data_IF_403704243730
#
_entry.id   IF_403704243730
#
_cell.length_a   1.000
_cell.length_b   1.000
_cell.length_c   1.000
_cell.angle_alpha   90.00
_cell.angle_beta   90.00
_cell.angle_gamma   90.00
#
_symmetry.space_group_name_H-M   'P 1'
#
loop_
_entity.id
_entity.type
_entity.pdbx_description
1 polymer ?
#
# COMPACT_ATOMS: atom_id res chain seq x y z
N UNK A 1 20.50 -28.66 24.95
CA UNK A 1 20.58 -26.49 25.09
C UNK A 1 20.93 -26.20 23.42
N UNK A 2 21.57 -27.24 22.06
CA UNK A 2 21.90 -26.16 21.14
C UNK A 2 20.58 -26.10 20.73
N UNK A 3 19.22 -26.63 20.92
CA UNK A 3 18.35 -26.15 20.42
C UNK A 3 17.52 -24.66 20.76
N UNK A 4 17.95 -24.94 21.82
CA UNK A 4 17.38 -23.17 22.49
C UNK A 4 18.41 -22.27 22.16
N UNK A 5 19.87 -22.31 21.69
CA UNK A 5 20.71 -21.48 21.39
C UNK A 5 20.41 -20.88 19.83
N UNK A 6 19.81 -21.92 19.10
CA UNK A 6 19.41 -21.77 17.49
C UNK A 6 18.07 -20.94 17.50
N UNK A 7 16.94 -21.67 18.50
CA UNK A 7 15.96 -20.86 18.13
C UNK A 7 16.06 -19.05 18.66
N UNK A 8 16.59 -19.15 19.31
CA UNK A 8 17.38 -17.87 20.37
C UNK A 8 17.88 -17.40 19.07
N UNK A 9 18.88 -17.53 18.50
CA UNK A 9 19.25 -16.82 17.46
C UNK A 9 18.45 -16.44 16.14
N UNK A 10 17.33 -16.91 15.44
CA UNK A 10 16.20 -16.90 15.13
C UNK A 10 15.76 -16.03 14.82
N UNK A 11 14.64 -15.76 16.66
CA UNK A 11 14.05 -15.38 16.58
C UNK A 11 15.02 -13.56 17.28
N UNK A 12 16.07 -13.51 17.47
CA UNK A 12 16.98 -12.47 17.58
C UNK A 12 16.97 -11.44 15.71
N UNK A 13 17.56 -12.49 14.71
CA UNK A 13 17.27 -12.35 13.32
C UNK A 13 16.19 -11.81 12.94
N UNK A 14 14.71 -12.28 13.10
CA UNK A 14 13.55 -11.86 12.86
C UNK A 14 13.39 -10.16 13.63
N UNK A 15 13.89 -10.18 14.52
CA UNK A 15 13.32 -8.88 15.48
C UNK A 15 14.30 -7.87 14.72
N UNK A 16 15.34 -7.96 14.35
CA UNK A 16 16.13 -7.07 13.50
C UNK A 16 15.87 -6.91 12.56
N UNK A 17 15.93 -7.86 11.26
CA UNK A 17 15.10 -7.73 10.14
C UNK A 17 14.06 -6.99 9.69
N UNK A 18 12.93 -7.14 11.07
CA UNK A 18 12.03 -6.47 10.73
C UNK A 18 11.82 -5.19 11.72
N UNK A 19 12.76 -4.77 12.38
CA UNK A 19 13.47 -3.60 13.06
C UNK A 19 13.85 -2.55 11.48
N UNK A 20 14.56 -3.23 10.85
CA UNK A 20 15.12 -2.57 9.95
C UNK A 20 14.20 -2.32 8.48
N UNK A 21 13.32 -3.46 8.65
CA UNK A 21 12.14 -3.10 7.02
C UNK A 21 11.16 -1.23 7.96
N UNK A 22 10.54 -1.94 9.30
CA UNK A 22 10.60 -0.68 10.18
C UNK A 22 10.74 0.93 10.16
N UNK A 23 12.60 0.83 10.05
CA UNK A 23 13.30 1.87 10.19
C UNK A 23 13.51 2.71 8.33
N UNK A 24 12.85 1.46 7.94
CA UNK A 24 13.20 1.82 6.53
C UNK A 24 12.14 2.60 5.95
N UNK A 25 11.06 1.66 6.15
CA UNK A 25 9.37 2.42 5.89
C UNK A 25 9.47 3.79 6.37
N UNK A 26 9.46 3.68 7.90
CA UNK A 26 9.28 4.78 8.34
C UNK A 26 10.32 6.38 7.70
N UNK A 27 11.54 5.67 7.83
CA UNK A 27 12.84 6.67 7.45
C UNK A 27 12.14 7.27 5.78
N UNK A 28 11.80 6.26 4.81
CA UNK A 28 11.34 7.00 3.05
C UNK A 28 10.30 7.45 3.25
N UNK A 29 9.10 6.93 4.30
CA UNK A 29 7.74 7.87 3.94
C UNK A 29 8.42 9.50 5.07
N UNK A 30 9.06 9.68 5.94
CA UNK A 30 9.69 10.39 6.27
C UNK A 30 10.46 11.30 4.94
N UNK A 31 11.32 11.21 4.34
CA UNK A 31 11.89 11.64 3.38
C UNK A 31 11.01 11.92 1.82
N UNK A 32 10.52 11.23 1.78
CA UNK A 32 9.26 11.17 0.50
C UNK A 32 8.07 12.43 0.48
N UNK A 33 7.40 12.80 2.19
CA UNK A 33 6.73 13.88 2.66
C UNK A 33 7.63 15.23 2.48
N UNK A 34 8.67 14.75 3.75
CA UNK A 34 9.61 15.79 3.64
C UNK A 34 9.61 16.75 2.39
N UNK A 35 10.44 16.08 1.01
CA UNK A 35 10.91 16.40 0.03
C UNK A 35 9.47 16.75 -1.33
N UNK A 36 8.48 16.46 -0.77
CA UNK A 36 7.16 17.12 -1.31
C UNK A 36 6.40 17.91 -0.93
N UNK A 37 6.65 17.91 0.92
CA UNK A 37 6.54 19.69 1.39
C UNK A 37 6.85 20.54 1.03
N UNK A 38 8.51 20.40 0.79
CA UNK A 38 9.50 21.83 -0.06
C UNK A 38 8.99 22.02 -1.16
N UNK A 39 8.67 21.10 -2.28
CA UNK A 39 7.91 21.25 -3.37
C UNK A 39 6.64 21.84 -3.28
N UNK A 40 5.87 21.62 -2.49
CA UNK A 40 4.18 22.27 -2.15
C UNK A 40 4.13 22.97 -1.24
N UNK A 41 4.89 23.50 -0.97
CA UNK A 41 5.41 24.60 -0.17
C UNK A 41 4.37 25.94 -0.65
N UNK A 42 3.46 26.63 0.64
CA UNK A 42 2.27 27.12 0.55
C UNK A 42 2.87 29.01 1.55
N UNK A 43 4.05 28.86 2.32
CA UNK A 43 4.38 29.85 2.57
C UNK A 43 5.54 30.29 2.36
N UNK A 44 6.02 31.39 3.01
CA UNK A 44 7.43 31.97 3.26
C UNK A 44 8.77 31.26 3.73
N UNK A 45 7.59 30.08 5.03
CA UNK A 45 9.02 29.34 5.87
C UNK A 45 10.43 29.03 5.03
N UNK A 46 11.43 28.66 5.54
CA UNK A 46 12.78 28.42 5.27
C UNK A 46 12.67 26.77 4.61
N UNK A 47 13.16 26.50 3.76
CA UNK A 47 13.46 25.05 2.95
C UNK A 47 13.13 23.96 4.34
N UNK A 48 14.47 24.09 4.86
CA UNK A 48 14.32 23.26 6.01
C UNK A 48 13.78 22.85 7.15
N UNK A 49 12.99 24.33 7.46
CA UNK A 49 12.10 24.07 8.25
C UNK A 49 10.64 22.99 7.77
N UNK A 50 10.22 23.55 6.55
CA UNK A 50 9.29 23.21 6.07
C UNK A 50 9.51 21.47 5.75
N UNK A 51 10.89 21.04 5.53
CA UNK A 51 11.28 19.77 4.96
C UNK A 51 11.31 18.56 6.08
N UNK A 52 11.70 19.44 7.65
CA UNK A 52 11.72 19.06 8.69
C UNK A 52 10.06 18.56 9.36
N UNK A 53 9.43 19.48 9.05
CA UNK A 53 8.02 19.61 9.18
C UNK A 53 7.43 17.83 8.83
N UNK A 54 7.44 18.29 7.15
CA UNK A 54 7.02 17.04 6.36
C UNK A 54 7.51 15.64 6.96
N UNK A 55 9.12 15.87 7.00
CA UNK A 55 9.84 14.80 7.39
C UNK A 55 9.15 14.04 8.61
N UNK A 56 8.94 14.67 9.81
CA UNK A 56 8.52 14.40 11.10
C UNK A 56 6.95 13.75 10.64
N UNK A 57 5.78 14.54 10.40
CA UNK A 57 4.70 13.88 10.06
C UNK A 57 4.59 12.68 9.23
N UNK A 58 5.57 12.64 7.88
CA UNK A 58 6.02 11.34 7.20
C UNK A 58 6.17 10.46 8.17
N UNK A 59 7.07 10.57 8.64
CA UNK A 59 7.63 9.60 9.69
C UNK A 59 6.65 8.62 10.34
N UNK A 60 5.66 9.80 11.36
CA UNK A 60 4.48 9.05 11.98
C UNK A 60 3.38 8.48 11.10
N UNK A 61 2.99 8.63 10.07
CA UNK A 61 2.01 8.51 8.81
C UNK A 61 3.08 6.70 8.46
N UNK A 62 4.16 6.71 8.42
CA UNK A 62 4.97 5.91 8.16
C UNK A 62 4.72 4.70 9.13
N UNK A 63 5.05 4.86 10.24
CA UNK A 63 5.38 4.15 11.67
C UNK A 63 3.43 3.77 11.70
N UNK A 64 2.32 4.19 11.29
CA UNK A 64 1.23 3.85 11.39
C UNK A 64 0.97 2.87 10.40
N UNK A 65 1.20 3.43 9.27
CA UNK A 65 1.15 2.59 8.12
C UNK A 65 1.67 0.89 7.89
N UNK A 66 2.96 1.04 8.76
CA UNK A 66 3.97 -0.25 9.18
C UNK A 66 2.75 -1.38 10.00
N UNK A 67 2.28 0.04 11.00
CA UNK A 67 1.50 -1.09 11.86
C UNK A 67 0.29 -1.99 11.12
N UNK A 68 -0.41 -1.11 9.98
CA UNK A 68 -1.45 -1.77 9.07
C UNK A 68 -0.64 -2.81 8.62
N UNK A 69 0.33 -3.09 8.01
CA UNK A 69 0.85 -4.05 7.19
C UNK A 69 1.14 -4.98 8.13
N UNK A 70 2.06 -5.15 9.26
CA UNK A 70 1.86 -6.18 10.15
C UNK A 70 0.91 -6.78 10.90
N UNK A 71 -0.50 -6.32 10.57
CA UNK A 71 -1.73 -6.75 11.12
C UNK A 71 -2.24 -7.94 9.54
N UNK A 72 -1.86 -7.81 8.71
CA UNK A 72 -1.66 -8.49 7.53
C UNK A 72 -2.12 -10.03 8.12
N UNK A 73 -0.77 -10.45 9.28
CA UNK A 73 -0.59 -11.85 9.56
C UNK A 73 -1.93 -12.33 11.01
N UNK A 74 -2.81 -11.16 11.00
CA UNK A 74 -4.13 -11.90 11.40
C UNK A 74 -4.91 -12.70 11.21
N UNK A 75 -4.81 -12.48 9.63
CA UNK A 75 -5.55 -13.18 8.49
C UNK A 75 -5.24 -14.62 8.56
N UNK A 76 -3.83 -14.56 8.54
CA UNK A 76 -2.74 -16.40 8.59
C UNK A 76 -3.62 -16.82 9.83
N UNK A 77 -3.21 -15.85 11.54
CA UNK A 77 -3.13 -16.50 12.36
C UNK A 77 -4.24 -16.89 12.60
N UNK A 78 -5.86 -16.26 12.57
CA UNK A 78 -6.96 -16.33 13.07
C UNK A 78 -7.72 -17.44 11.80
N UNK A 79 -7.47 -17.65 10.59
CA UNK A 79 -7.71 -18.31 9.28
C UNK A 79 -8.65 -17.79 8.72
N UNK A 80 -8.96 -16.16 8.91
CA UNK A 80 -10.12 -15.44 8.11
C UNK A 80 -9.84 -13.95 8.02
N UNK A 81 -10.05 -13.91 6.45
CA UNK A 81 -9.75 -12.92 5.13
C UNK A 81 -10.40 -11.64 6.03
N UNK A 82 -11.67 -11.61 6.86
CA UNK A 82 -11.97 -10.13 7.38
C UNK A 82 -10.98 -9.54 8.43
N UNK A 83 -9.94 -10.12 9.14
CA UNK A 83 -8.69 -9.36 9.49
C UNK A 83 -7.89 -8.51 8.47
N UNK A 84 -8.44 -8.49 6.80
CA UNK A 84 -8.17 -7.50 6.49
C UNK A 84 -8.41 -6.18 6.37
N UNK A 85 -9.56 -5.75 6.63
CA UNK A 85 -10.14 -4.65 6.99
C UNK A 85 -9.00 -4.06 8.05
N UNK A 86 -8.79 -4.44 9.25
CA UNK A 86 -8.58 -3.71 10.05
C UNK A 86 -6.96 -3.18 9.63
N UNK A 87 -6.18 -4.28 8.57
CA UNK A 87 -5.12 -3.89 8.19
C UNK A 87 -5.22 -2.56 6.95
N UNK A 88 -5.94 -2.85 6.46
CA UNK A 88 -5.96 -1.79 5.54
C UNK A 88 -6.45 -0.49 6.08
N UNK A 89 -7.38 -0.45 6.97
CA UNK A 89 -8.10 0.92 7.36
C UNK A 89 -6.83 1.19 8.46
N UNK A 90 -5.80 0.50 9.19
CA UNK A 90 -5.05 1.38 9.72
C UNK A 90 -3.82 1.88 9.17
N UNK A 91 -3.93 1.32 7.71
CA UNK A 91 -2.33 0.98 6.47
C UNK A 91 -3.19 2.62 5.66
N UNK A 92 -4.37 2.55 5.63
CA UNK A 92 -4.93 3.85 4.85
C UNK A 92 -4.57 5.36 5.85
N UNK A 93 -4.85 5.16 7.07
CA UNK A 93 -4.74 6.49 8.20
C UNK A 93 -3.13 6.52 7.69
N UNK A 94 -2.12 5.93 8.37
CA UNK A 94 -0.94 6.27 7.86
C UNK A 94 -0.77 7.02 6.57
N UNK A 95 -1.14 6.32 5.27
CA UNK A 95 -0.63 6.81 3.92
C UNK A 95 -1.17 8.35 3.89
N UNK A 96 -2.41 8.31 4.69
CA UNK A 96 -3.26 9.64 4.76
C UNK A 96 -2.56 10.55 4.88
N UNK A 97 -1.60 9.93 5.96
CA UNK A 97 -0.52 11.30 6.79
C UNK A 97 0.58 11.43 6.10
N UNK A 98 1.26 10.42 5.04
CA UNK A 98 1.95 10.70 4.42
C UNK A 98 2.08 11.44 3.41
N UNK A 99 0.69 11.06 2.31
CA UNK A 99 0.33 12.51 1.24
C UNK A 99 -0.22 13.42 1.92
N UNK A 100 -0.67 13.94 2.94
CA UNK A 100 -1.01 15.43 3.83
C UNK A 100 0.44 16.09 3.74
N UNK A 101 0.82 15.75 4.50
CA UNK A 101 2.38 16.12 5.08
C UNK A 101 3.57 16.14 3.71
N UNK A 102 3.26 15.53 2.87
CA UNK A 102 3.74 15.38 1.78
C UNK A 102 3.03 16.95 0.79
N UNK A 103 2.21 17.26 1.04
CA UNK A 103 1.65 17.84 -0.03
C UNK A 103 1.42 19.40 1.23
N UNK A 104 2.08 19.89 2.06
CA UNK A 104 2.69 20.58 3.03
C UNK A 104 0.98 20.91 3.73
N UNK A 105 0.28 19.89 4.27
CA UNK A 105 -0.54 20.08 4.93
C UNK A 105 -0.84 19.77 6.69
N UNK A 106 -1.92 19.29 7.53
CA UNK A 106 -1.81 18.73 8.39
C UNK A 106 -2.26 17.55 8.89
N UNK A 107 -1.76 17.03 9.21
CA UNK A 107 -1.52 15.27 9.30
C UNK A 107 -3.14 15.06 9.20
N UNK A 108 -4.40 15.49 9.67
CA UNK A 108 -5.81 14.91 9.41
C UNK A 108 -6.83 15.69 8.81
N UNK A 109 -6.06 16.57 7.63
CA UNK A 109 -6.92 17.63 6.76
C UNK A 109 -7.83 16.51 5.59
N UNK A 110 -6.73 15.54 5.40
CA UNK A 110 -7.74 14.58 4.33
C UNK A 110 -7.45 12.79 4.87
N UNK A 111 -8.59 12.51 5.16
CA UNK A 111 -8.43 10.94 5.18
C UNK A 111 -8.97 10.24 3.86
N UNK A 112 -7.84 9.26 3.56
CA UNK A 112 -8.25 8.53 2.31
C UNK A 112 -8.54 6.98 2.55
N UNK A 113 -9.37 6.25 1.78
CA UNK A 113 -9.65 4.83 1.75
C UNK A 113 -9.72 4.17 0.63
N UNK A 114 -9.00 3.74 -0.26
CA UNK A 114 -9.42 2.90 -1.42
C UNK A 114 -10.14 1.40 -1.14
N UNK A 115 -11.43 1.86 -1.47
CA UNK A 115 -12.65 0.15 -1.57
C UNK A 115 -12.77 0.53 -3.07
N UNK A 116 -12.56 -1.09 -3.26
CA UNK A 116 -12.74 -1.35 -4.87
C UNK A 116 -12.14 -0.58 -5.69
N UNK A 117 -12.93 0.13 -6.88
CA UNK A 117 -12.86 0.64 -7.75
C UNK A 117 -12.04 2.49 -7.44
N UNK A 118 -12.37 2.29 -5.87
CA UNK A 118 -13.25 3.72 -5.63
C UNK A 118 -12.28 4.14 -4.26
N UNK A 119 -11.71 4.97 -5.03
CA UNK A 119 -10.72 6.37 -3.89
C UNK A 119 -12.15 7.02 -2.87
N UNK A 120 -12.06 7.04 -1.64
CA UNK A 120 -12.81 7.32 -0.59
C UNK A 120 -12.14 8.79 -0.41
N UNK A 121 -12.48 9.75 0.42
CA UNK A 121 -11.86 11.00 0.88
C UNK A 121 -12.83 11.28 1.81
N UNK A 122 -12.16 11.70 2.81
CA UNK A 122 -13.29 12.46 3.93
C UNK A 122 -12.14 13.83 3.86
N UNK A 123 -12.66 14.63 4.50
CA UNK A 123 -12.23 16.05 4.75
C UNK A 123 -12.70 16.22 6.11
N UNK A 124 -12.31 15.52 7.75
CA UNK A 124 -12.52 15.88 8.45
C UNK A 124 -13.11 17.22 9.25
N UNK A 125 -12.30 18.63 9.00
CA UNK A 125 -12.47 19.51 9.36
C UNK A 125 -13.78 20.20 8.21
N UNK A 126 -13.83 20.02 7.10
CA UNK A 126 -14.75 20.55 6.25
C UNK A 126 -16.29 19.39 6.03
N UNK A 127 -16.19 18.54 7.07
CA UNK A 127 -17.42 16.97 6.98
C UNK A 127 -17.45 16.87 5.32
N UNK A 128 -16.21 16.91 4.65
CA UNK A 128 -17.03 16.73 3.17
C UNK A 128 -16.23 15.07 2.83
N UNK A 129 -17.48 14.37 2.34
CA UNK A 129 -17.18 13.07 1.75
C UNK A 129 -16.91 13.41 0.18
N UNK A 130 -15.98 12.49 -0.32
CA UNK A 130 -15.67 12.86 -1.79
C UNK A 130 -15.39 11.13 -2.49
N UNK A 131 -15.89 10.51 -2.99
CA UNK A 131 -15.98 9.65 -3.60
C UNK A 131 -15.29 9.42 -5.26
N UNK A 132 -14.30 9.07 -5.38
CA UNK A 132 -13.47 9.32 -7.11
C UNK A 132 -13.19 7.75 -7.66
N UNK A 133 -13.25 7.40 -9.11
CA UNK A 133 -12.90 6.84 -9.48
C UNK A 133 -11.48 6.56 -9.55
N UNK A 134 -10.91 5.35 -8.89
CA UNK A 134 -9.21 4.72 -8.97
C UNK A 134 -8.72 4.25 -9.99
N UNK A 135 -8.06 5.23 -10.63
CA UNK A 135 -7.85 4.65 -12.09
C UNK A 135 -6.96 3.22 -11.87
N UNK A 136 -6.05 3.22 -11.64
CA UNK A 136 -4.97 2.17 -11.31
C UNK A 136 -6.00 0.83 -10.68
N UNK A 137 -7.04 0.85 -10.43
CA UNK A 137 -7.35 0.05 -9.39
C UNK A 137 -8.22 -0.98 -10.97
N UNK A 138 -8.13 0.04 -11.83
CA UNK A 138 -8.97 -0.59 -13.18
C UNK A 138 -7.59 -1.70 -14.16
N UNK A 139 -6.43 -1.33 -13.56
CA UNK A 139 -5.64 -1.85 -14.55
C UNK A 139 -5.22 -3.08 -13.38
N UNK A 140 -5.37 -3.06 -12.25
CA UNK A 140 -5.44 -4.13 -11.46
C UNK A 140 -6.77 -5.69 -11.68
N UNK A 141 -7.57 -5.03 -12.01
CA UNK A 141 -8.86 -5.86 -12.14
C UNK A 141 -8.72 -6.29 -13.53
N UNK A 142 -8.44 -5.59 -14.35
CA UNK A 142 -8.03 -6.54 -15.77
C UNK A 142 -6.94 -7.41 -15.62
N UNK A 143 -5.92 -7.74 -14.98
CA UNK A 143 -4.92 -8.36 -14.10
C UNK A 143 -5.46 -9.83 -13.85
N UNK A 144 -6.57 -9.56 -12.88
CA UNK A 144 -6.50 -10.58 -12.33
C UNK A 144 -8.05 -11.06 -12.91
N UNK A 145 -8.87 -10.43 -13.11
CA UNK A 145 -9.92 -10.67 -13.73
C UNK A 145 -9.83 -11.56 -14.87
N UNK A 146 -9.12 -11.66 -15.67
CA UNK A 146 -8.41 -12.22 -16.88
C UNK A 146 -8.66 -13.66 -16.71
N UNK A 147 -9.87 -14.49 -17.24
CA UNK A 147 -9.96 -15.96 -17.20
C UNK A 147 -10.54 -16.17 -15.59
N UNK A 148 -10.69 -15.49 -15.12
CA UNK A 148 -11.33 -15.65 -13.79
C UNK A 148 -12.78 -15.67 -12.77
N UNK A 149 -12.87 -16.10 -11.93
CA UNK A 149 -14.58 -16.04 -11.53
C UNK A 149 -13.96 -15.03 -10.88
N UNK A 150 -15.29 -14.03 -10.03
CA UNK A 150 -15.34 -12.93 -9.39
C UNK A 150 -16.09 -13.48 -8.06
N UNK A 151 -16.05 -13.36 -6.94
CA UNK A 151 -16.48 -13.97 -5.63
C UNK A 151 -16.61 -12.58 -4.95
N UNK A 152 -17.90 -12.51 -5.10
CA UNK A 152 -18.68 -11.27 -4.00
C UNK A 152 -18.75 -11.56 -2.66
N UNK A 153 -18.61 -12.85 -2.05
CA UNK A 153 -18.41 -13.51 -0.57
C UNK A 153 -17.27 -12.99 -0.25
N UNK A 154 -16.33 -13.30 -0.87
CA UNK A 154 -14.95 -13.08 -0.19
C UNK A 154 -14.55 -11.85 -0.84
N UNK A 155 -15.31 -10.79 -1.64
CA UNK A 155 -15.06 -9.77 -1.69
C UNK A 155 -15.49 -8.55 -0.47
N UNK A 156 -16.62 -8.84 -0.26
CA UNK A 156 -17.22 -8.40 0.45
C UNK A 156 -16.82 -8.42 2.37
N UNK A 157 -16.55 -9.59 2.29
CA UNK A 157 -15.52 -10.14 4.12
C UNK A 157 -14.60 -9.79 4.20
N UNK A 158 -12.86 -9.08 3.13
CA UNK A 158 -12.43 -8.57 2.91
C UNK A 158 -12.51 -7.02 2.70
N UNK A 159 -13.35 -6.13 1.73
CA UNK A 159 -13.29 -5.33 1.27
C UNK A 159 -12.07 -5.48 0.04
N UNK A 160 -11.63 -6.16 -0.48
CA UNK A 160 -10.80 -6.07 -1.66
C UNK A 160 -11.27 -6.67 -2.54
N UNK A 161 -11.11 -6.50 -3.66
CA UNK A 161 -12.23 -7.48 -5.32
C UNK A 161 -11.38 -8.72 -5.82
N UNK A 162 -12.19 -10.27 -4.91
CA UNK A 162 -11.33 -11.51 -5.10
C UNK A 162 -11.95 -12.03 -6.49
N UNK A 163 -10.77 -12.63 -6.92
CA UNK A 163 -10.85 -13.72 -8.00
C UNK A 163 -10.52 -14.56 -8.17
N UNK A 164 -11.12 -15.90 -8.48
CA UNK A 164 -11.13 -16.99 -8.17
C UNK A 164 -10.57 -17.71 -9.98
N UNK A 165 -9.78 -18.43 -9.98
CA UNK A 165 -9.31 -19.08 -11.03
C UNK A 165 -8.40 -20.73 -10.88
N UNK A 166 -8.61 -21.92 -11.63
CA UNK A 166 -8.08 -23.26 -11.74
C UNK A 166 -6.75 -23.03 -12.16
N UNK A 167 -6.32 -21.67 -12.76
CA UNK A 167 -4.92 -21.80 -13.43
C UNK A 167 -3.96 -20.62 -12.73
N UNK A 168 -2.66 -20.15 -13.13
CA UNK A 168 -2.14 -19.25 -12.55
C UNK A 168 -2.38 -17.46 -13.01
N UNK A 169 -1.69 -17.05 -12.18
CA UNK A 169 -2.13 -15.25 -12.49
C UNK A 169 -0.83 -15.27 -13.10
N UNK A 170 -0.80 -14.35 -14.14
CA UNK A 170 0.43 -13.49 -14.90
C UNK A 170 0.28 -12.57 -15.07
N UNK A 171 1.44 -11.52 -14.25
CA UNK A 171 1.33 -9.97 -14.64
C UNK A 171 2.91 -9.17 -15.16
N UNK A 172 3.52 -8.47 -15.86
CA UNK A 172 4.00 -7.98 -15.74
C UNK A 172 5.44 -8.13 -15.18
N UNK A 173 5.39 -8.82 -14.08
CA UNK A 173 6.38 -8.88 -12.58
C UNK A 173 6.06 -10.21 -12.23
N UNK A 174 5.81 -11.14 -12.91
CA UNK A 174 6.24 -12.51 -12.68
C UNK A 174 4.84 -13.33 -13.40
N UNK A 175 4.81 -15.00 -12.32
CA UNK A 175 3.71 -15.94 -12.58
C UNK A 175 3.45 -16.36 -11.20
N UNK A 176 2.42 -16.90 -10.84
CA UNK A 176 2.20 -17.49 -9.20
C UNK A 176 0.71 -18.35 -9.50
N UNK A 177 0.51 -18.37 -8.36
CA UNK A 177 -0.77 -19.41 -8.01
C UNK A 177 -1.82 -18.15 -7.59
N UNK A 178 -1.34 -17.03 -6.70
CA UNK A 178 -1.87 -15.75 -6.20
C UNK A 178 -1.21 -14.90 -7.09
N UNK A 179 -1.87 -13.33 -6.80
CA UNK A 179 -1.48 -12.15 -6.95
C UNK A 179 -2.13 -11.38 -6.34
N UNK A 180 -1.90 -10.52 -5.72
CA UNK A 180 -2.63 -8.70 -5.40
C UNK A 180 -2.26 -8.30 -6.05
N UNK A 181 -3.27 -7.08 -6.81
CA UNK A 181 -3.19 -5.83 -7.96
C UNK A 181 -4.21 -4.95 -7.56
N UNK A 182 -3.18 -3.68 -6.90
CA UNK A 182 -4.09 -2.27 -6.74
C UNK A 182 -4.76 -2.59 -5.57
N UNK A 183 -5.87 -2.99 -5.84
CA UNK A 183 -7.17 -3.20 -4.74
C UNK A 183 -7.88 -4.68 -5.10
N UNK A 184 -7.15 -5.20 -5.81
CA UNK A 184 -7.97 -6.80 -6.09
C UNK A 184 -7.39 -8.13 -5.78
N UNK A 185 -7.68 -9.07 -5.43
CA UNK A 185 -6.66 -10.90 -5.40
C UNK A 185 -6.98 -11.36 -6.70
N UNK A 186 -6.38 -11.65 -7.04
CA UNK A 186 -6.67 -13.52 -7.96
C UNK A 186 -5.77 -14.65 -7.19
N UNK A 187 -6.70 -15.48 -7.12
CA UNK A 187 -6.26 -16.71 -6.32
C UNK A 187 -6.41 -17.81 -6.82
N UNK A 188 -5.68 -18.98 -6.92
CA UNK A 188 -5.99 -19.95 -7.35
C UNK A 188 -6.98 -20.99 -6.59
N UNK A 189 -8.26 -21.67 -7.51
CA UNK A 189 -8.83 -22.20 -6.20
C UNK A 189 -8.67 -23.40 -5.55
N UNK A 190 -7.54 -23.77 -5.86
CA UNK A 190 -6.67 -25.40 -5.73
C UNK A 190 -6.12 -24.83 -4.20
N UNK A 191 -5.80 -23.45 -3.62
CA UNK A 191 -5.51 -22.94 -2.41
C UNK A 191 -6.24 -23.38 -1.16
N UNK A 192 -6.21 -24.24 -0.35
CA UNK A 192 -6.87 -24.37 0.44
C UNK A 192 -5.99 -24.36 2.16
N UNK A 193 -6.85 -24.66 3.27
CA UNK A 193 -6.44 -24.61 4.58
C UNK A 193 -5.33 -23.18 4.63
N UNK A 194 -4.48 -23.90 5.35
CA UNK A 194 -3.28 -22.96 5.72
C UNK A 194 -2.74 -22.35 4.64
N UNK A 195 -2.31 -22.89 3.47
CA UNK A 195 -1.80 -22.69 2.17
C UNK A 195 -2.81 -21.30 1.66
N UNK A 196 -4.25 -21.02 2.02
CA UNK A 196 -4.78 -20.48 1.29
C UNK A 196 -4.80 -18.70 2.07
N UNK A 197 -4.61 -18.44 3.58
CA UNK A 197 -5.07 -17.96 4.55
C UNK A 197 -3.25 -17.33 4.19
N UNK A 198 -2.11 -17.79 4.09
CA UNK A 198 -0.88 -17.60 4.30
C UNK A 198 -0.79 -17.01 2.95
N UNK A 199 -0.96 -17.57 2.02
CA UNK A 199 -0.79 -16.71 0.65
C UNK A 199 -1.89 -15.64 0.51
N UNK A 200 -2.66 -15.46 0.85
CA UNK A 200 -3.71 -14.38 1.31
C UNK A 200 -3.40 -12.91 1.74
N UNK A 201 -2.45 -13.37 3.37
CA UNK A 201 -2.40 -12.99 3.78
C UNK A 201 -0.57 -11.82 3.23
N UNK A 202 -0.34 -12.51 2.71
CA UNK A 202 1.15 -12.34 1.14
C UNK A 202 0.20 -11.15 0.70
N UNK A 203 -0.68 -11.47 -0.37
CA UNK A 203 -0.87 -10.77 -1.10
C UNK A 203 -1.74 -9.09 -0.85
N UNK A 204 -2.60 -9.10 0.73
CA UNK A 204 -2.87 -8.29 1.03
C UNK A 204 -1.95 -7.32 1.61
N UNK A 205 -0.80 -7.96 1.66
CA UNK A 205 0.74 -6.81 2.09
C UNK A 205 0.84 -6.34 0.83
N UNK A 206 1.27 -6.87 -0.06
CA UNK A 206 1.52 -6.32 -1.33
C UNK A 206 0.20 -5.18 -2.04
N UNK A 207 -1.17 -5.27 -1.61
CA UNK A 207 -1.99 -3.94 -1.62
C UNK A 207 -1.82 -2.86 -1.27
N UNK A 208 -1.63 -3.46 0.32
CA UNK A 208 -1.12 -2.02 1.34
C UNK A 208 0.65 -1.82 0.74
N UNK A 209 1.59 -1.91 0.38
CA UNK A 209 2.67 -1.60 -0.28
C UNK A 209 2.42 -0.63 -1.48
N UNK A 210 1.28 -1.17 -2.18
CA UNK A 210 0.98 -0.22 -3.06
C UNK A 210 0.33 0.95 -2.46
N UNK A 211 -0.48 1.09 -1.95
CA UNK A 211 -1.32 1.88 -0.92
C UNK A 211 -0.42 3.31 -0.42
N UNK A 212 0.39 3.06 0.51
CA UNK A 212 1.73 3.89 0.81
C UNK A 212 2.12 4.70 0.07
N UNK A 213 2.73 4.25 -1.30
CA UNK A 213 3.05 4.90 -2.90
C UNK A 213 2.44 6.10 -2.81
N UNK A 214 0.86 6.43 -2.61
CA UNK A 214 0.49 7.52 -2.25
C UNK A 214 1.15 8.75 -2.12
N UNK A 215 1.89 9.23 -1.08
CA UNK A 215 2.77 10.28 -1.40
C UNK A 215 3.40 10.65 -2.34
N UNK A 216 3.91 9.77 -3.40
CA UNK A 216 4.51 10.33 -4.68
C UNK A 216 3.57 11.40 -5.54
N UNK A 217 1.77 10.86 -4.89
CA UNK A 217 0.99 11.77 -5.65
C UNK A 217 1.39 13.37 -5.76
N UNK A 218 1.71 13.70 -4.45
CA UNK A 218 2.20 15.25 -3.95
C UNK A 218 3.37 15.54 -4.76
N UNK A 219 4.02 15.03 -5.54
CA UNK A 219 4.96 15.60 -6.16
C UNK A 219 4.25 16.33 -7.67
N UNK A 220 3.13 15.39 -8.07
CA UNK A 220 2.37 15.45 -9.03
C UNK A 220 1.29 17.16 -8.65
N UNK A 221 0.90 17.64 -7.67
CA UNK A 221 0.18 18.43 -7.05
C UNK A 221 0.08 19.61 -8.33
N UNK A 222 0.90 20.48 -8.54
CA UNK A 222 1.49 21.77 -9.21
C UNK A 222 1.19 21.58 -10.64
N UNK A 223 1.20 20.44 -11.17
CA UNK A 223 1.07 20.19 -12.73
C UNK A 223 -0.21 19.61 -12.59
N UNK A 224 -1.21 18.55 -12.22
CA UNK A 224 -2.68 18.70 -11.81
C UNK A 224 -3.23 20.41 -11.46
N UNK A 225 -2.57 21.13 -10.89
CA UNK A 225 -3.29 22.00 -10.15
C UNK A 225 -3.20 23.16 -11.79
N UNK A 226 -2.10 22.99 -12.80
CA UNK A 226 -2.09 23.79 -13.90
C UNK A 226 -3.19 23.47 -14.77
N UNK A 227 -3.41 22.08 -14.81
CA UNK A 227 -4.03 20.99 -15.53
C UNK A 227 -5.65 21.62 -15.56
N UNK A 228 -6.01 21.38 -14.25
CA UNK A 228 -7.59 22.04 -14.08
C UNK A 228 -7.50 23.48 -14.62
N UNK A 229 -7.10 24.59 -14.44
CA UNK A 229 -6.57 25.62 -14.73
C UNK A 229 -6.84 26.03 -16.42
N UNK A 230 -6.00 25.00 -17.34
CA UNK A 230 -5.75 25.43 -18.31
C UNK A 230 -7.19 24.27 -18.90
N UNK A 231 -7.27 23.56 -18.79
CA UNK A 231 -8.92 22.41 -19.09
C UNK A 231 -10.05 22.72 -18.33
N UNK A 232 -11.12 23.03 -18.76
CA UNK A 232 -12.57 23.21 -18.25
C UNK A 232 -12.75 21.40 -18.00
N UNK A 233 -12.38 20.16 -19.28
CA UNK A 233 -12.79 19.24 -19.41
C UNK A 233 -12.17 18.19 -17.83
N UNK A 234 -10.92 18.61 -18.18
CA UNK A 234 -9.87 18.01 -17.15
C UNK A 234 -10.55 18.24 -15.70
N UNK A 235 -11.09 20.11 -15.34
CA UNK A 235 -11.32 20.44 -13.86
C UNK A 235 -12.72 19.69 -13.85
N UNK A 236 -13.51 19.15 -14.77
CA UNK A 236 -14.93 18.48 -14.74
C UNK A 236 -14.68 16.97 -14.36
N UNK A 237 -13.69 16.08 -15.30
CA UNK A 237 -13.35 14.63 -15.53
C UNK A 237 -12.38 14.48 -13.77
N UNK A 238 -11.86 15.53 -13.24
CA UNK A 238 -11.17 15.09 -12.03
C UNK A 238 -12.10 15.77 -10.87
N UNK A 239 -13.11 15.80 -10.65
CA UNK A 239 -13.95 15.75 -9.84
C UNK A 239 -14.27 13.97 -9.50
N UNK A 240 -14.82 13.34 -10.39
CA UNK A 240 -14.78 12.09 -10.71
C UNK A 240 -13.72 10.86 -10.72
N UNK A 241 -12.69 11.21 -11.38
CA UNK A 241 -11.32 10.63 -11.68
C UNK A 241 -10.35 10.77 -10.53
N UNK A 242 -9.55 9.94 -9.75
CA UNK A 242 -7.83 10.22 -9.37
C UNK A 242 -7.50 9.33 -10.42
N UNK A 243 -6.33 10.44 -10.53
CA UNK A 243 -4.78 10.03 -11.48
C UNK A 243 -4.02 9.73 -10.39
N UNK A 244 -3.63 8.56 -9.76
CA UNK A 244 -2.63 8.00 -9.07
C UNK A 244 -1.45 8.10 -9.85
N UNK A 245 -0.39 8.35 -9.15
CA UNK A 245 1.08 7.81 -9.18
C UNK A 245 1.62 6.52 -8.47
N UNK A 246 0.30 5.99 -7.74
CA UNK A 246 1.02 4.78 -7.11
C UNK A 246 1.84 3.66 -7.72
N UNK A 247 1.26 3.77 -8.99
CA UNK A 247 1.64 2.58 -9.93
C UNK A 247 3.06 2.73 -10.71
N UNK A 248 3.09 3.93 -11.11
CA UNK A 248 4.26 4.56 -11.82
C UNK A 248 5.45 4.37 -10.79
N UNK A 249 5.38 4.87 -9.28
CA UNK A 249 6.25 4.92 -8.11
C UNK A 249 6.59 3.84 -8.05
N UNK A 250 5.16 2.89 -8.17
CA UNK A 250 5.85 1.00 -7.53
C UNK A 250 6.31 0.54 -8.58
N UNK A 251 6.13 0.66 -9.79
CA UNK A 251 6.80 0.44 -11.42
C UNK A 251 8.59 0.65 -11.37
N UNK A 252 8.70 1.89 -10.62
CA UNK A 252 10.08 2.82 -11.09
C UNK A 252 10.31 2.01 -9.66
N UNK A 253 10.14 1.98 -8.93
CA UNK A 253 11.04 1.20 -7.14
C UNK A 253 11.28 -0.37 -7.70
N UNK A 254 9.95 -1.32 -8.55
CA UNK A 254 10.33 -2.67 -8.74
C UNK A 254 11.49 -2.52 -9.68
N UNK A 255 12.00 -1.32 -10.48
CA UNK A 255 12.56 -1.72 -11.47
C UNK A 255 13.63 -1.87 -11.55
N UNK A 256 14.32 -0.92 -9.98
CA UNK A 256 15.87 -0.90 -9.52
C UNK A 256 16.21 -1.98 -8.67
N UNK A 257 14.76 -3.13 -8.34
CA UNK A 257 15.11 -4.83 -7.78
C UNK A 257 15.55 -5.55 -8.94
N UNK A 258 15.84 -6.73 -8.22
CA UNK A 258 16.04 -7.71 -9.09
C UNK A 258 14.61 -8.73 -9.21
N UNK A 259 14.26 -8.64 -10.62
CA UNK A 259 13.29 -9.76 -10.95
C UNK A 259 12.68 -10.86 -10.16
N UNK A 260 13.89 -11.47 -9.35
CA UNK A 260 13.81 -12.84 -8.52
C UNK A 260 12.68 -12.60 -7.74
N UNK A 261 12.41 -13.74 -6.71
CA UNK A 261 11.71 -13.85 -5.69
C UNK A 261 12.09 -12.98 -4.68
N UNK A 262 13.42 -12.73 -4.67
CA UNK A 262 14.22 -12.37 -3.27
C UNK A 262 14.39 -10.38 -3.46
N UNK A 263 13.35 -10.09 -3.90
CA UNK A 263 13.26 -8.34 -3.97
C UNK A 263 12.45 -7.60 -2.04
N UNK A 264 13.27 -6.73 -1.87
CA UNK A 264 12.97 -6.44 -0.84
C UNK A 264 11.10 -5.95 -0.95
N UNK A 265 10.16 -5.94 -1.76
CA UNK A 265 8.90 -6.27 -1.73
C UNK A 265 8.35 -7.17 -1.53
N UNK A 266 8.90 -8.38 -2.25
CA UNK A 266 8.50 -9.76 -1.97
C UNK A 266 8.91 -10.33 0.15
N UNK A 267 10.00 -10.02 0.08
CA UNK A 267 10.63 -10.17 1.57
C UNK A 267 9.61 -9.56 2.62
N UNK A 268 9.73 -8.23 2.45
CA UNK A 268 8.79 -6.90 3.23
C UNK A 268 7.38 -7.89 3.25
N UNK A 269 6.67 -8.40 2.76
CA UNK A 269 5.19 -8.86 2.18
C UNK A 269 5.28 -10.29 3.39
N UNK A 270 6.18 -11.27 2.75
CA UNK A 270 6.71 -12.70 3.26
C UNK A 270 6.86 -12.07 4.95
N UNK A 271 7.83 -10.97 5.55
CA UNK A 271 8.16 -10.65 6.88
C UNK A 271 6.65 -10.95 7.40
N UNK A 272 6.20 -9.83 7.15
CA UNK A 272 4.74 -9.20 7.76
C UNK A 272 3.31 -10.33 8.06
N UNK A 273 3.51 -10.96 6.55
CA UNK A 273 2.06 -11.38 6.29
C UNK A 273 2.37 -12.89 6.87
N UNK A 274 3.75 -13.70 7.02
CA UNK A 274 3.53 -14.92 7.44
C UNK A 274 4.71 -14.94 8.69
N UNK A 275 5.45 -13.97 8.90
CA UNK A 275 6.56 -13.93 9.92
C UNK A 275 7.70 -14.47 9.33
N UNK A 276 7.80 -15.05 8.74
CA UNK A 276 9.11 -15.87 8.01
C UNK A 276 10.74 -15.02 7.88
N UNK A 277 11.29 -15.54 8.57
CA UNK A 277 12.53 -15.06 7.96
C UNK A 277 12.98 -14.94 6.23
N UNK A 278 14.30 -14.40 6.28
CA UNK A 278 15.09 -14.52 4.92
C UNK A 278 14.42 -15.34 4.32
N UNK A 279 13.34 -15.45 3.07
CA UNK A 279 13.33 -16.82 2.07
C UNK A 279 14.25 -16.85 1.04
N UNK A 280 15.24 -15.92 0.97
CA UNK A 280 16.26 -15.84 0.06
C UNK A 280 18.01 -16.40 0.36
N UNK A 281 17.92 -16.99 1.77
CA UNK A 281 19.20 -17.09 2.44
C UNK A 281 19.14 -18.34 3.05
#
# INVERSE_FOLDING_TARGET
>A
MTLSLKANSQNSEFKNQRAELAIFNVGMNGLVAGLGSVINKKGGDANFKTFLNGFYKGAIGGGISHIGLSMTNLVFQQKNIAYAWPARIVNSLGSSIVQNAAQDMGMFERLHFNLYITRLEYFPLKRKLKARLFVSSLFGLRIVGRGARFDLGKTLKSGILFFESDGRFSSSLGSGKATGQVSSIGMSSRLEGDEFYDTYAEEVAHILQYDRKVGGNAYLTKFDANLKTSSNFYKSLSKYIYFDMNGPVFWLAYSFEDATRCNFFEQEAVNYANRRLDFCN
#
